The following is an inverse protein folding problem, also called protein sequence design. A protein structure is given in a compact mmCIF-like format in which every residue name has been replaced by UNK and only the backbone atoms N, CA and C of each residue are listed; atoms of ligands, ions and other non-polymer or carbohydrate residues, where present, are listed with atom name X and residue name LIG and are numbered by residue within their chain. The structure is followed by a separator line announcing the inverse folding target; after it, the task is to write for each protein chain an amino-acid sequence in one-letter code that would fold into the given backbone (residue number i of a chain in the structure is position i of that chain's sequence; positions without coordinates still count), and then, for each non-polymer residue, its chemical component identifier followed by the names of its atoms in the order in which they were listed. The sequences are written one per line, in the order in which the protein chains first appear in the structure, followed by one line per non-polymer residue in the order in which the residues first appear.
data_IF_082092585925
#
_entry.id   IF_082092585925
#
_cell.length_a   1.000
_cell.length_b   1.000
_cell.length_c   1.000
_cell.angle_alpha   90.00
_cell.angle_beta   90.00
_cell.angle_gamma   90.00
#
_symmetry.space_group_name_H-M   'P 1'
#
loop_
_entity.id
_entity.type
_entity.pdbx_description
1 polymer ?
#
# COMPACT_ATOMS: atom_id res chain seq x y z
N UNK A 1 8.88 -13.41 -12.56
CA UNK A 1 8.78 -12.18 -13.29
C UNK A 1 8.25 -11.91 -14.26
N UNK A 2 6.92 -11.57 -14.63
CA UNK A 2 6.39 -11.03 -15.99
C UNK A 2 6.46 -9.81 -15.92
N UNK A 3 7.02 -8.98 -16.49
CA UNK A 3 6.86 -7.11 -16.73
C UNK A 3 5.99 -6.98 -17.14
N UNK A 4 5.21 -7.99 -18.19
CA UNK A 4 3.68 -7.68 -18.81
C UNK A 4 2.18 -7.31 -17.50
N UNK A 5 2.85 -7.79 -16.26
CA UNK A 5 1.93 -8.11 -15.27
C UNK A 5 1.12 -6.87 -14.84
N UNK A 6 2.52 -5.71 -14.82
CA UNK A 6 2.62 -4.41 -14.12
C UNK A 6 2.22 -3.40 -15.17
N UNK A 7 2.34 -3.54 -16.48
CA UNK A 7 1.91 -2.77 -17.34
C UNK A 7 0.75 -3.15 -17.97
N UNK A 8 0.10 -4.21 -17.66
CA UNK A 8 -1.45 -4.28 -18.09
C UNK A 8 -1.99 -4.19 -16.65
N UNK A 9 -1.68 -3.12 -15.82
CA UNK A 9 -2.27 -2.29 -14.87
C UNK A 9 -3.45 -1.42 -15.50
N UNK A 10 -4.27 -2.04 -16.45
CA UNK A 10 -5.36 -1.94 -16.92
C UNK A 10 -5.79 -2.73 -17.25
N UNK A 11 -5.18 -3.75 -16.55
CA UNK A 11 -7.07 -4.97 -16.04
C UNK A 11 -8.01 -4.04 -15.60
N UNK A 12 -9.02 -4.37 -16.07
CA UNK A 12 -10.34 -3.90 -15.66
C UNK A 12 -11.00 -4.49 -14.29
N UNK A 13 -10.27 -4.68 -13.04
CA UNK A 13 -11.01 -4.86 -12.14
C UNK A 13 -10.95 -3.99 -11.00
N UNK A 14 -11.04 -2.53 -10.92
CA UNK A 14 -11.27 -1.71 -9.94
C UNK A 14 -11.81 -2.16 -8.97
N UNK A 15 -12.33 -3.33 -8.61
CA UNK A 15 -12.41 -3.60 -7.54
C UNK A 15 -11.98 -4.83 -6.67
N UNK A 16 -11.27 -5.37 -5.67
CA UNK A 16 -10.91 -7.33 -5.57
C UNK A 16 -11.30 -6.98 -3.94
N UNK A 17 -11.91 -7.99 -3.51
CA UNK A 17 -11.96 -8.33 -1.98
C UNK A 17 -11.08 -9.21 -1.49
N UNK A 18 -10.86 -9.02 -0.38
CA UNK A 18 -9.29 -9.83 0.30
C UNK A 18 -10.63 -11.05 0.66
N UNK A 19 -9.36 -12.14 1.61
CA UNK A 19 -9.50 -12.84 2.44
C UNK A 19 -11.20 -12.88 3.27
N UNK A 20 -11.19 -12.10 4.46
CA UNK A 20 -12.44 -11.52 4.47
C UNK A 20 -13.33 -10.47 4.01
N UNK A 21 -12.99 -10.45 2.84
CA UNK A 21 -14.35 -9.72 1.83
C UNK A 21 -14.23 -8.19 2.10
N UNK A 22 -12.50 -7.60 2.60
CA UNK A 22 -12.76 -6.22 2.57
C UNK A 22 -12.13 -5.65 1.20
N UNK A 23 -12.40 -4.63 0.48
CA UNK A 23 -12.31 -3.83 0.04
C UNK A 23 -10.70 -3.15 -0.49
N UNK A 24 -9.95 -4.17 -0.75
CA UNK A 24 -8.40 -4.41 -0.91
C UNK A 24 -7.44 -2.84 -1.54
N UNK A 25 -8.22 -1.75 -2.06
CA UNK A 25 -8.32 -0.38 -2.42
C UNK A 25 -8.03 0.29 -0.74
N UNK A 26 -9.07 -0.22 0.00
CA UNK A 26 -9.22 0.65 1.48
C UNK A 26 -8.09 0.01 2.55
N UNK A 27 -7.93 -1.51 2.60
CA UNK A 27 -7.16 -2.20 3.33
C UNK A 27 -5.54 -1.73 2.69
N UNK A 28 -5.14 -1.59 1.82
CA UNK A 28 -4.01 -1.00 1.16
C UNK A 28 -3.91 0.47 1.63
N UNK A 29 -4.73 1.78 1.86
CA UNK A 29 -4.78 2.79 2.61
C UNK A 29 -4.65 2.66 4.19
N UNK A 30 -5.71 2.18 4.87
CA UNK A 30 -5.55 1.66 6.54
C UNK A 30 -4.41 0.99 7.00
N UNK A 31 -3.41 0.06 6.15
CA UNK A 31 -2.04 0.24 6.07
C UNK A 31 -1.11 1.21 6.37
N UNK A 32 -1.15 2.31 5.26
CA UNK A 32 -0.36 3.25 4.75
C UNK A 32 -1.15 4.32 6.49
N UNK A 33 -2.18 4.72 7.34
CA UNK A 33 -2.67 4.77 8.12
C UNK A 33 -1.70 4.46 9.51
N UNK A 34 -2.50 3.43 9.38
CA UNK A 34 -1.74 2.47 10.74
C UNK A 34 -0.62 2.66 10.89
N UNK A 35 0.57 2.62 9.88
CA UNK A 35 2.16 2.70 9.85
C UNK A 35 2.29 4.37 10.33
N UNK A 36 1.65 5.34 9.81
CA UNK A 36 1.36 6.52 10.41
C UNK A 36 1.51 7.12 11.39
N UNK A 37 0.53 6.53 12.43
CA UNK A 37 -0.01 6.37 13.59
C UNK A 37 0.86 5.49 14.42
N UNK A 38 2.17 4.94 14.39
CA UNK A 38 2.92 3.97 14.68
C UNK A 38 1.94 3.18 15.56
N UNK A 39 0.53 2.49 15.34
CA UNK A 39 -0.17 1.30 15.66
C UNK A 39 -0.15 0.21 14.76
N UNK A 40 0.89 -0.54 15.91
CA UNK A 40 1.60 -1.83 15.64
C UNK A 40 0.73 -3.33 15.02
N UNK A 41 -0.56 -3.33 15.63
CA UNK A 41 -1.43 -4.35 15.71
C UNK A 41 -2.46 -4.02 14.97
N UNK A 42 -2.55 -2.82 14.33
CA UNK A 42 -3.52 -2.40 13.06
C UNK A 42 -2.71 -2.38 11.39
N UNK A 43 -1.25 -2.34 11.87
CA UNK A 43 -0.63 -2.47 10.67
C UNK A 43 -0.46 -4.00 10.46
N UNK A 44 -0.21 -4.53 11.64
CA UNK A 44 0.16 -6.46 11.43
C UNK A 44 -1.27 -6.60 10.59
N UNK A 45 -1.98 -6.25 11.20
CA UNK A 45 -3.76 -6.86 10.83
C UNK A 45 -3.74 -6.37 8.88
N UNK A 46 -3.93 -5.74 8.45
CA UNK A 46 -4.11 -5.07 7.45
C UNK A 46 -2.93 -5.69 6.48
N UNK A 47 -1.51 -5.56 7.01
CA UNK A 47 -0.90 -6.10 6.50
C UNK A 47 -1.00 -8.04 6.34
N UNK A 48 -1.43 -8.73 7.40
CA UNK A 48 -1.54 -9.85 7.07
C UNK A 48 -2.94 -10.05 6.22
N UNK A 49 -3.98 -8.91 6.37
CA UNK A 49 -5.50 -9.07 5.23
C UNK A 49 -4.96 -9.41 4.09
N UNK A 50 -3.79 -8.67 3.59
CA UNK A 50 -3.32 -8.44 1.99
C UNK A 50 -2.48 -10.26 2.17
N UNK A 51 -1.65 -10.57 2.84
CA UNK A 51 -0.81 -10.99 2.96
C UNK A 51 -1.29 -12.74 2.65
N UNK A 52 -2.40 -13.41 3.49
CA UNK A 52 -2.93 -14.53 3.72
C UNK A 52 -4.00 -13.90 2.95
N UNK A 53 -4.56 -13.35 1.51
CA UNK A 53 -4.87 -13.02 0.48
C UNK A 53 -4.79 -13.55 -0.54
N UNK A 54 -3.11 -13.91 -0.19
CA UNK A 54 -2.58 -14.25 -1.71
C UNK A 54 -1.87 -13.34 -2.09
N UNK A 55 -2.07 -11.78 -1.54
CA UNK A 55 -2.07 -10.68 -2.39
C UNK A 55 -0.34 -9.75 -2.19
N UNK A 56 0.31 -11.16 -2.25
CA UNK A 56 1.98 -10.81 -1.67
C UNK A 56 2.68 -9.97 -2.41
N UNK A 57 2.79 -9.71 -3.77
CA UNK A 57 2.79 -8.89 -4.33
C UNK A 57 2.34 -7.59 -4.58
N UNK A 58 1.30 -7.15 -4.36
CA UNK A 58 0.41 -6.03 -4.01
C UNK A 58 1.24 -5.49 -2.63
N UNK A 59 1.28 -6.28 -1.81
CA UNK A 59 1.43 -5.85 -0.40
C UNK A 59 3.17 -5.56 -0.33
N UNK A 60 4.31 -6.45 -1.29
CA UNK A 60 5.36 -5.80 -1.20
C UNK A 60 5.60 -4.47 -2.37
N UNK A 61 4.98 -4.65 -3.18
CA UNK A 61 4.61 -3.45 -3.90
C UNK A 61 4.39 -1.82 -3.20
N UNK A 62 3.28 -2.25 -2.02
CA UNK A 62 2.85 -1.62 -1.08
C UNK A 62 3.78 -0.93 -0.08
N UNK A 63 4.74 -1.61 0.36
CA UNK A 63 5.50 -1.29 1.49
C UNK A 63 6.79 -1.22 0.50
N UNK A 64 7.29 -0.75 -0.43
CA UNK A 64 8.28 0.06 -1.39
C UNK A 64 7.42 1.34 -1.74
N UNK A 65 6.19 1.68 -2.06
CA UNK A 65 5.84 2.93 -2.26
C UNK A 65 5.70 3.65 -0.90
N UNK A 66 5.37 2.79 0.03
CA UNK A 66 5.71 3.39 1.23
C UNK A 66 7.13 4.17 1.88
N UNK A 67 7.81 2.77 1.47
CA UNK A 67 9.18 3.08 1.74
C UNK A 67 10.24 4.34 1.13
N UNK A 68 9.64 4.69 -0.17
CA UNK A 68 10.38 5.80 -0.78
C UNK A 68 9.31 6.89 -0.51
N UNK A 69 7.91 7.21 -0.42
CA UNK A 69 6.73 8.25 -0.09
C UNK A 69 7.00 8.75 0.98
N UNK A 70 7.53 8.08 2.31
CA UNK A 70 7.00 8.43 3.65
C UNK A 70 8.44 7.99 4.19
N UNK A 71 9.01 7.10 4.36
CA UNK A 71 10.38 6.14 5.20
C UNK A 71 11.90 6.76 4.92
N UNK A 72 12.54 6.79 3.43
CA UNK A 72 13.66 6.76 3.00
C UNK A 72 14.35 7.99 2.94
N UNK A 73 13.75 9.53 3.08
CA UNK A 73 14.53 10.43 3.03
C UNK A 73 14.83 10.60 4.80
N UNK A 74 14.25 9.86 5.47
CA UNK A 74 14.49 9.73 6.93
C UNK A 74 15.32 8.55 7.66
N UNK A 75 15.42 7.78 6.71
CA UNK A 75 16.03 6.27 7.27
C UNK A 75 16.57 5.47 6.03
N UNK A 76 17.65 6.14 4.83
CA UNK A 76 18.31 5.33 3.57
C UNK A 76 18.72 4.63 3.83
N UNK A 77 19.30 3.99 5.35
CA UNK A 77 19.93 2.89 5.53
C UNK A 77 19.22 1.40 5.81
N UNK A 78 17.30 1.47 5.83
CA UNK A 78 16.50 0.73 6.08
C UNK A 78 16.19 0.02 4.39
N UNK A 79 16.87 0.57 3.29
CA UNK A 79 16.23 0.14 1.62
C UNK A 79 17.14 -1.42 2.07
N UNK A 80 18.42 -1.56 2.42
CA UNK A 80 19.27 -2.56 2.18
C UNK A 80 18.78 -3.72 3.44
N UNK A 81 17.93 -3.27 4.50
CA UNK A 81 17.15 -4.30 4.75
C UNK A 81 16.08 -4.79 4.55
N UNK A 82 14.92 -3.92 4.01
CA UNK A 82 13.60 -4.35 3.66
C UNK A 82 14.26 -5.58 2.61
N UNK A 83 15.20 -4.66 1.48
CA UNK A 83 15.91 -5.78 0.42
C UNK A 83 16.32 -6.83 0.88
N UNK A 84 17.11 -6.95 1.36
CA UNK A 84 17.82 -8.28 2.30
C UNK A 84 16.14 -9.49 2.97
N UNK A 85 15.58 -8.54 3.56
CA UNK A 85 14.01 -9.48 3.86
C UNK A 85 13.02 -9.54 2.76
N UNK A 86 13.08 -8.85 2.16
CA UNK A 86 12.67 -9.54 0.59
C UNK A 86 12.71 -10.70 -0.24
N UNK A 87 14.59 -10.43 -0.10
CA UNK A 87 15.37 -11.54 -0.49
C UNK A 87 15.48 -12.60 0.43
N UNK A 88 14.94 -12.82 1.32
CA UNK A 88 15.07 -13.94 2.31
C UNK A 88 13.45 -13.90 2.20
N UNK A 89 12.83 -13.63 2.36
CA UNK A 89 11.37 -14.23 1.83
C UNK A 89 11.16 -14.68 0.83
N UNK A 90 11.51 -14.61 -0.67
CA UNK A 90 11.39 -15.29 -1.54
C UNK A 90 12.42 -16.60 -1.65
N UNK A 91 13.31 -16.44 -0.68
CA UNK A 91 14.48 -18.29 -0.76
C UNK A 91 13.28 -19.10 0.32
N UNK A 92 12.78 -18.53 1.48
CA UNK A 92 11.93 -19.39 2.05
C UNK A 92 10.75 -20.49 1.58
N UNK A 93 11.28 -21.39 2.23
CA UNK A 93 9.98 -22.19 1.64
C UNK A 93 8.88 -22.73 3.15
N UNK A 94 9.38 -22.19 4.14
CA UNK A 94 8.53 -22.15 5.33
C UNK A 94 7.81 -21.31 5.32
N UNK A 95 6.54 -21.60 5.67
CA UNK A 95 5.24 -20.31 5.76
C UNK A 95 5.26 -19.47 7.07
N UNK A 96 5.98 -20.01 7.95
CA UNK A 96 6.00 -19.29 9.00
C UNK A 96 7.33 -18.44 9.34
N UNK A 97 7.82 -18.96 8.65
CA UNK A 97 9.64 -17.42 8.68
C UNK A 97 9.06 -16.77 7.63
N UNK A 98 8.50 -16.86 6.65
CA UNK A 98 7.84 -15.97 5.45
C UNK A 98 6.64 -15.13 6.20
N UNK A 99 6.10 -15.49 6.99
CA UNK A 99 5.14 -14.81 7.69
C UNK A 99 6.06 -13.55 8.91
N UNK A 100 7.06 -14.11 9.82
CA UNK A 100 7.59 -13.53 10.38
C UNK A 100 8.95 -12.94 10.33
N UNK A 101 9.10 -12.63 8.50
CA UNK A 101 9.87 -11.63 7.90
C UNK A 101 8.76 -10.45 7.24
N UNK A 102 8.05 -10.73 7.18
CA UNK A 102 6.33 -10.05 6.72
C UNK A 102 6.48 -8.78 8.02
N UNK A 103 6.36 -9.74 9.22
CA UNK A 103 6.16 -8.68 10.28
C UNK A 103 7.18 -7.99 10.96
N UNK A 104 8.59 -8.46 10.73
CA UNK A 104 9.66 -7.54 10.75
C UNK A 104 10.01 -6.31 9.73
N UNK A 105 9.64 -6.34 8.75
CA UNK A 105 9.45 -5.32 7.94
C UNK A 105 8.80 -4.19 8.52
N UNK A 106 7.27 -4.46 9.01
CA UNK A 106 6.48 -3.86 9.19
C UNK A 106 6.94 -3.18 10.41
N UNK A 107 7.30 -3.85 11.62
CA UNK A 107 7.80 -3.51 12.60
C UNK A 107 8.47 -2.51 12.53
N UNK A 108 9.95 -2.73 11.77
CA UNK A 108 10.84 -1.84 11.31
C UNK A 108 10.38 -0.81 10.67
N UNK A 109 9.29 -0.36 10.14
CA UNK A 109 8.55 0.87 9.40
C UNK A 109 7.80 1.18 10.75
N UNK A 110 7.35 0.86 11.74
CA UNK A 110 6.86 1.48 12.37
C UNK A 110 7.76 2.15 13.70
N UNK A 111 8.69 1.91 13.97
CA UNK A 111 9.65 2.13 14.41
C UNK A 111 10.53 3.42 14.48
N UNK A 112 10.68 3.47 12.65
CA UNK A 112 11.02 4.64 12.64
C UNK A 112 10.35 5.95 12.33
N UNK A 113 11.10 6.93 12.30
CA UNK A 113 9.87 8.38 12.20
C UNK A 113 10.25 8.32 10.46
N UNK A 114 8.73 9.18 10.21
CA UNK A 114 9.06 9.18 8.76
C UNK A 114 8.44 10.82 8.30
N UNK A 115 8.40 11.38 6.83
CA UNK A 115 8.73 12.32 6.87
C UNK A 115 7.01 12.65 5.88
N UNK A 116 6.57 13.21 5.20
CA UNK A 116 4.88 13.15 4.26
C UNK A 116 5.60 14.24 3.17
N UNK A 117 6.47 14.71 3.06
CA UNK A 117 7.26 15.45 1.91
C UNK A 117 7.21 15.38 0.43
N UNK A 118 8.24 13.63 0.54
CA UNK A 118 7.77 12.78 -1.16
C UNK A 118 6.44 12.80 -1.56
N UNK A 119 5.84 12.08 -0.54
CA UNK A 119 3.96 11.54 -0.59
C UNK A 119 3.14 13.49 -1.41
N UNK A 120 3.70 14.17 -0.54
CA UNK A 120 2.78 15.17 -0.71
C UNK A 120 3.01 15.66 -1.60
N UNK A 121 4.42 16.23 -2.15
CA UNK A 121 5.05 17.29 -3.87
C UNK A 121 4.44 16.25 -4.76
N UNK A 122 5.15 14.58 -4.25
CA UNK A 122 4.70 13.87 -5.98
C UNK A 122 2.76 13.88 -6.19
N UNK A 123 1.96 14.30 -4.94
CA UNK A 123 0.86 14.58 -4.94
C UNK A 123 0.31 16.06 -6.08
N UNK A 124 0.90 16.96 -5.36
CA UNK A 124 0.77 18.36 -5.87
C UNK A 124 1.39 18.85 -7.15
N UNK A 125 2.47 17.85 -7.49
CA UNK A 125 3.40 18.20 -8.75
C UNK A 125 2.27 17.30 -10.09
N UNK A 126 1.72 16.17 -9.77
CA UNK A 126 0.72 15.79 -10.49
C UNK A 126 -0.24 16.82 -11.07
N UNK A 127 -1.16 17.46 -9.84
CA UNK A 127 -2.07 18.11 -9.76
C UNK A 127 -1.91 19.40 -10.38
N UNK A 128 -0.98 19.85 -10.17
CA UNK A 128 -0.69 21.58 -10.85
C UNK A 128 -0.10 21.57 -11.97
N UNK A 129 -0.14 22.32 -13.26
CA UNK A 129 0.18 23.09 -14.44
C UNK A 129 1.52 23.35 -14.03
N UNK A 130 2.67 23.06 -13.59
CA UNK A 130 3.81 23.50 -13.48
C UNK A 130 4.88 23.55 -15.04
N UNK A 131 5.62 24.83 -15.68
CA UNK A 131 5.83 24.64 -16.50
C UNK A 131 7.07 24.47 -16.28
N UNK A 132 8.08 23.58 -16.62
CA UNK A 132 9.47 23.25 -16.35
C UNK A 132 10.61 23.70 -17.69
N UNK A 133 10.23 23.92 -18.81
CA UNK A 133 10.79 24.30 -19.70
C UNK A 133 11.95 25.03 -19.48
N UNK A 134 13.12 25.07 -19.97
CA UNK A 134 14.31 25.60 -19.88
C UNK A 134 14.41 25.83 -18.28
N UNK A 135 14.59 24.83 -17.19
CA UNK A 135 14.84 24.97 -15.97
C UNK A 135 15.94 24.67 -15.49
N UNK A 136 16.84 25.42 -15.11
CA UNK A 136 18.08 24.55 -14.55
C UNK A 136 18.09 24.10 -13.16
N UNK A 137 18.26 23.13 -13.06
CA UNK A 137 18.03 21.84 -11.58
C UNK A 137 18.54 22.69 -10.60
N UNK A 138 19.89 23.06 -10.58
CA UNK A 138 21.01 23.59 -9.70
C UNK A 138 20.36 24.75 -8.87
N UNK A 139 19.80 25.80 -10.08
CA UNK A 139 19.18 26.64 -9.04
C UNK A 139 18.43 26.68 -8.57
N UNK A 140 17.03 25.80 -8.66
CA UNK A 140 16.09 25.40 -8.05
C UNK A 140 16.26 24.17 -6.82
N UNK A 141 17.40 23.65 -7.11
CA UNK A 141 18.31 23.07 -6.00
C UNK A 141 18.30 24.25 -4.79
N UNK A 142 19.16 25.23 -5.19
CA UNK A 142 19.70 26.37 -4.49
C UNK A 142 18.64 27.19 -3.40
N UNK A 143 17.77 26.95 -4.36
CA UNK A 143 16.21 27.98 -3.65
C UNK A 143 15.76 27.05 -3.20
N UNK A 144 15.66 25.56 -2.96
CA UNK A 144 14.87 24.74 -2.61
C UNK A 144 13.23 24.52 -3.02
N UNK A 145 13.31 25.32 -4.32
CA UNK A 145 11.75 25.04 -5.27
C UNK A 145 11.51 23.66 -5.30
N UNK A 146 11.34 22.92 -4.19
CA UNK A 146 10.68 21.35 -4.08
C UNK A 146 9.58 21.44 -5.25
N UNK A 147 8.79 21.72 -4.92
CA UNK A 147 8.11 21.94 -6.01
C UNK A 147 7.89 21.94 -7.69
N UNK A 148 8.70 22.70 -8.34
CA UNK A 148 9.26 22.78 -9.29
C UNK A 148 10.30 21.76 -9.36
N UNK A 149 11.62 21.36 -9.01
CA UNK A 149 12.16 19.99 -8.72
C UNK A 149 11.21 19.06 -8.82
N UNK A 150 10.02 18.45 -7.95
CA UNK A 150 9.65 17.40 -8.54
C UNK A 150 8.73 17.57 -9.59
N UNK A 151 8.21 18.46 -9.78
CA UNK A 151 7.60 18.46 -11.50
C UNK A 151 8.64 18.06 -12.88
N UNK A 152 10.27 18.93 -12.97
CA UNK A 152 11.00 18.68 -13.34
C UNK A 152 11.24 17.13 -13.12
N UNK A 153 11.70 16.58 -12.40
CA UNK A 153 11.81 14.98 -12.02
C UNK A 153 10.96 13.90 -12.97
N UNK A 154 9.32 14.21 -12.41
CA UNK A 154 8.57 13.89 -13.14
C UNK A 154 8.29 13.70 -14.66
N UNK A 155 8.48 14.66 -15.03
CA UNK A 155 8.74 14.94 -16.70
C UNK A 155 9.60 14.11 -17.28
N UNK A 156 10.58 13.29 -16.85
CA UNK A 156 11.63 12.43 -17.23
C UNK A 156 10.84 11.08 -16.87
N UNK A 157 10.73 10.49 -18.17
CA UNK A 157 10.46 9.34 -18.65
C UNK A 157 11.39 7.98 -18.85
N UNK A 158 12.47 9.08 -19.64
CA UNK A 158 13.51 7.82 -20.28
C UNK A 158 14.52 7.67 -18.61
N UNK A 159 15.01 6.28 -18.75
CA UNK A 159 16.00 5.86 -18.10
C UNK A 159 17.32 6.92 -18.05
N UNK A 160 17.62 6.94 -19.34
CA UNK A 160 18.90 7.86 -19.38
C UNK A 160 18.95 9.28 -18.63
N UNK A 161 17.62 9.88 -19.01
CA UNK A 161 17.52 11.54 -18.52
C UNK A 161 17.53 11.51 -16.71
N UNK A 162 16.54 10.04 -16.69
CA UNK A 162 16.97 10.52 -14.86
C UNK A 162 18.25 9.66 -14.23
N UNK A 163 19.26 9.19 -14.86
CA UNK A 163 20.27 8.80 -14.97
C UNK A 163 20.90 10.32 -14.61
N UNK A 164 21.32 10.81 -15.92
CA UNK A 164 21.45 12.56 -16.15
C UNK A 164 21.59 13.84 -14.70
N UNK A 165 19.90 13.63 -14.72
CA UNK A 165 19.30 13.69 -13.69
C UNK A 165 19.57 13.83 -11.89
N UNK A 166 20.31 12.35 -11.63
CA UNK A 166 20.55 12.06 -10.63
C UNK A 166 21.91 12.40 -10.46
N UNK A 167 22.55 12.46 -11.69
CA UNK A 167 24.37 12.61 -11.54
C UNK A 167 24.17 13.91 -11.10
N UNK A 168 23.27 15.45 -11.68
CA UNK A 168 23.25 16.91 -11.62
C UNK A 168 22.69 16.92 -9.61
N UNK A 169 22.76 16.06 -9.66
CA UNK A 169 22.01 16.48 -7.77
C UNK A 169 23.28 15.95 -7.21
N UNK A 170 24.10 14.96 -7.47
CA UNK A 170 25.41 14.36 -6.89
C UNK A 170 25.89 15.52 -7.17
N UNK A 171 26.14 15.70 -7.66
CA UNK A 171 27.21 17.16 -8.41
C UNK A 171 26.76 18.51 -7.78
N UNK A 172 25.66 18.74 -7.60
CA UNK A 172 25.05 19.83 -6.39
C UNK A 172 24.95 19.49 -4.96
N UNK A 173 25.01 18.46 -4.79
CA UNK A 173 25.37 18.20 -3.08
C UNK A 173 26.69 17.60 -3.08
N UNK A 174 27.74 17.80 -3.78
CA UNK A 174 29.22 17.39 -3.77
C UNK A 174 29.39 15.91 -3.28
N UNK A 175 29.02 14.92 -3.74
CA UNK A 175 29.34 13.69 -3.24
C UNK A 175 30.19 13.32 -3.91
N UNK A 176 31.18 12.46 -3.28
CA UNK A 176 32.49 12.17 -3.31
C UNK A 176 32.02 10.12 -4.36
N UNK A 177 31.12 9.42 -3.84
CA UNK A 177 31.19 8.28 -4.17
C UNK A 177 29.92 8.29 -5.40
N UNK A 178 30.49 8.76 -6.12
CA UNK A 178 29.32 9.01 -7.36
C UNK A 178 29.13 7.65 -7.63
N UNK A 179 29.43 6.86 -8.49
CA UNK A 179 29.62 5.79 -8.72
C UNK A 179 28.51 4.79 -8.23
N UNK A 180 28.94 4.45 -7.04
CA UNK A 180 28.43 3.97 -5.51
C UNK A 180 27.04 3.98 -5.57
N UNK A 181 26.78 5.53 -5.57
CA UNK A 181 25.47 5.96 -5.62
C UNK A 181 24.27 5.87 -6.42
N UNK A 182 25.26 6.00 -7.94
CA UNK A 182 24.59 5.41 -9.34
C UNK A 182 24.18 4.26 -8.77
N UNK A 183 24.73 3.01 -8.66
CA UNK A 183 24.88 1.94 -8.62
C UNK A 183 23.66 1.28 -7.68
N UNK A 184 23.52 2.15 -6.72
CA UNK A 184 22.61 1.90 -5.88
C UNK A 184 21.27 2.15 -6.14
N UNK A 185 21.13 3.36 -7.22
CA UNK A 185 19.78 3.89 -7.35
C UNK A 185 19.66 3.21 -8.74
N UNK A 186 20.54 2.98 -9.74
CA UNK A 186 19.76 1.45 -10.57
C UNK A 186 19.56 0.47 -9.93
N UNK A 187 20.05 -0.11 -8.63
CA UNK A 187 19.47 -1.12 -8.10
C UNK A 187 18.29 -1.11 -7.13
N UNK A 188 17.61 0.08 -6.93
CA UNK A 188 16.46 0.58 -6.14
C UNK A 188 15.32 0.88 -7.13
N UNK A 189 15.64 1.13 -8.82
CA UNK A 189 14.61 1.00 -9.93
C UNK A 189 14.22 -0.27 -10.41
N UNK A 190 15.11 -1.41 -9.98
CA UNK A 190 14.95 -2.53 -10.90
C UNK A 190 13.93 -3.30 -9.39
N UNK A 191 14.37 -3.04 -8.45
CA UNK A 191 13.59 -4.09 -7.36
C UNK A 191 11.80 -3.30 -6.95
N UNK A 192 12.17 -2.20 -7.27
CA UNK A 192 10.60 -1.66 -6.06
C UNK A 192 9.59 -1.71 -7.13
N UNK A 193 10.25 -1.65 -7.85
CA UNK A 193 8.72 -1.29 -9.10
C UNK A 193 7.88 0.28 -9.03
N UNK A 194 8.78 0.80 -8.13
CA UNK A 194 8.29 2.51 -7.44
C UNK A 194 9.06 3.52 -8.53
N UNK A 195 8.20 4.34 -9.14
CA UNK A 195 7.94 5.37 -10.29
C UNK A 195 9.28 5.83 -9.55
N UNK A 196 10.43 6.06 -10.69
CA UNK A 196 11.92 6.52 -10.52
C UNK A 196 12.08 7.59 -10.00
N UNK A 197 11.41 8.31 -10.64
CA UNK A 197 10.75 9.71 -10.03
C UNK A 197 10.93 10.14 -8.75
N UNK A 198 10.00 9.40 -8.03
CA UNK A 198 9.52 9.37 -6.31
C UNK A 198 11.31 9.03 -5.54
N UNK A 199 11.59 7.94 -6.14
CA UNK A 199 12.94 7.07 -5.91
C UNK A 199 13.99 8.79 -5.22
N UNK A 200 14.02 9.64 -6.67
CA UNK A 200 14.86 10.32 -7.33
C UNK A 200 14.68 11.60 -5.96
N UNK A 201 13.27 11.97 -5.75
CA UNK A 201 13.08 12.70 -4.99
C UNK A 201 13.07 12.43 -3.30
N UNK A 202 12.80 10.68 -3.34
CA UNK A 202 13.31 10.69 -2.04
C UNK A 202 14.83 10.55 -1.72
N UNK A 203 15.57 10.66 -2.32
CA UNK A 203 17.26 10.76 -1.82
C UNK A 203 17.36 12.03 -2.64
N UNK A 204 16.79 13.00 -2.71
CA UNK A 204 16.60 14.70 -2.95
C UNK A 204 16.79 15.23 -1.46
N UNK A 205 15.41 14.66 -0.86
CA UNK A 205 15.17 14.66 0.70
C UNK A 205 16.18 14.53 1.39
N UNK A 206 16.64 12.81 0.92
CA UNK A 206 17.90 12.46 2.15
C UNK A 206 18.95 13.55 1.84
N UNK A 207 19.58 14.04 0.91
CA UNK A 207 20.59 14.96 1.04
C UNK A 207 20.57 16.06 1.66
N UNK A 208 19.09 16.92 1.45
CA UNK A 208 18.68 18.13 2.45
C UNK A 208 18.77 17.82 3.71
N UNK A 209 18.36 16.51 4.44
CA UNK A 209 17.73 15.91 5.57
C UNK A 209 19.17 15.70 6.43
N UNK A 210 20.51 15.14 5.70
CA UNK A 210 21.76 15.12 6.08
C UNK A 210 22.45 16.56 6.15
N UNK A 211 22.42 17.39 5.34
CA UNK A 211 23.12 18.79 5.08
C UNK A 211 22.77 19.24 5.96
N UNK A 212 21.07 19.21 6.40
CA UNK A 212 20.46 20.64 7.56
C UNK A 212 20.61 19.36 8.97
N UNK A 213 21.31 18.23 9.04
CA UNK A 213 21.66 17.37 10.19
C UNK A 213 20.55 17.11 10.99
N UNK A 214 19.20 17.21 10.49
CA UNK A 214 18.35 16.59 10.89
C UNK A 214 18.38 15.35 11.36
N UNK A 215 17.51 15.29 12.85
CA UNK A 215 18.13 13.84 14.12
C UNK A 215 17.10 12.79 12.82
N UNK A 216 18.11 12.30 12.63
CA UNK A 216 17.59 10.58 12.10
C UNK A 216 18.05 9.68 13.09
N UNK A 217 16.98 8.99 13.62
CA UNK A 217 16.68 8.18 14.59
C UNK A 217 18.07 7.38 14.51
N UNK A 218 18.57 6.37 15.80
CA UNK A 218 19.72 5.70 15.36
C UNK A 218 19.08 4.25 14.47
N UNK A 219 20.31 4.35 13.79
CA UNK A 219 19.94 2.50 13.03
C UNK A 219 19.71 1.16 13.94
N UNK A 220 18.42 0.94 14.91
CA UNK A 220 18.14 0.39 14.93
C UNK A 220 17.13 -0.68 14.05
N UNK A 221 17.30 -2.11 14.00
CA UNK A 221 16.76 -2.82 13.70
C UNK A 221 16.09 -4.13 15.05
N UNK A 222 14.93 -4.12 14.38
CA UNK A 222 13.78 -5.06 15.14
C UNK A 222 14.27 -6.80 14.35
N UNK A 223 14.95 -7.78 15.11
CA UNK A 223 15.51 -8.80 14.61
C UNK A 223 14.43 -9.96 15.11
N UNK A 224 13.84 -9.73 16.08
CA UNK A 224 12.73 -10.80 16.72
C UNK A 224 11.75 -10.01 16.46
N UNK A 225 10.36 -11.14 16.44
CA UNK A 225 8.77 -10.74 17.05
C UNK A 225 8.60 -11.74 18.06
N UNK A 226 8.84 -11.84 18.78
CA UNK A 226 7.76 -12.24 19.99
C UNK A 226 6.47 -12.97 20.11
N UNK A 227 5.69 -12.22 18.96
CA UNK A 227 4.40 -12.50 18.94
C UNK A 227 3.73 -13.50 18.20
N UNK A 228 2.35 -13.93 18.47
CA UNK A 228 2.13 -15.28 17.70
C UNK A 228 1.75 -14.91 16.55
N UNK A 229 2.09 -15.72 15.35
CA UNK A 229 1.74 -15.61 14.23
C UNK A 229 0.68 -15.95 14.07
N UNK A 230 0.13 -17.16 14.66
CA UNK A 230 -1.17 -17.82 14.49
C UNK A 230 -2.77 -16.89 14.91
N UNK A 231 -1.91 -15.98 15.80
CA UNK A 231 -3.50 -14.89 15.45
C UNK A 231 -3.59 -14.23 14.00
N UNK A 232 -2.67 -14.40 13.20
CA UNK A 232 -3.02 -13.46 12.13
C UNK A 232 -3.25 -14.64 11.01
N UNK A 233 -3.50 -15.78 11.14
CA UNK A 233 -3.88 -16.91 10.05
C UNK A 233 -5.36 -16.67 9.98
N UNK A 234 -5.71 -17.65 8.56
CA UNK A 234 -7.11 -17.36 8.48
C UNK A 234 -7.91 -18.53 8.95
N UNK A 235 -9.20 -17.77 9.68
CA UNK A 235 -9.94 -19.00 10.69
C UNK A 235 -10.19 -19.54 9.62
N UNK A 236 -10.46 -20.84 9.83
CA UNK A 236 -11.07 -21.70 9.54
C UNK A 236 -12.44 -22.43 10.47
N UNK A 237 -13.28 -22.75 9.49
CA UNK A 237 -14.42 -23.72 9.57
C UNK A 237 -14.43 -24.63 10.48
N UNK A 238 -15.13 -24.80 11.20
CA UNK A 238 -15.18 -26.11 12.18
C UNK A 238 -16.73 -26.71 12.54
N UNK A 239 -16.58 -27.73 13.27
CA UNK A 239 -18.41 -28.48 13.37
C UNK A 239 -19.05 -27.32 14.34
N UNK A 240 -18.50 -26.32 15.54
CA UNK A 240 -19.46 -25.63 16.08
C UNK A 240 -19.31 -24.10 15.29
N UNK A 241 -18.33 -23.96 14.45
CA UNK A 241 -17.91 -22.43 13.90
C UNK A 241 -18.43 -22.68 12.09
N UNK A 242 -19.56 -22.11 11.32
CA UNK A 242 -20.33 -22.29 10.54
C UNK A 242 -19.38 -21.01 9.91
N UNK A 243 -19.13 -21.14 8.27
CA UNK A 243 -18.36 -20.23 7.38
C UNK A 243 -19.23 -18.86 7.70
N UNK A 244 -20.60 -18.66 7.99
CA UNK A 244 -21.42 -17.54 8.19
C UNK A 244 -20.97 -16.17 9.24
N UNK A 245 -20.20 -16.99 10.04
CA UNK A 245 -20.05 -16.57 11.64
C UNK A 245 -18.34 -16.14 11.52
N UNK A 246 -17.87 -16.54 10.23
CA UNK A 246 -16.14 -15.67 9.99
C UNK A 246 -15.85 -14.83 9.87
N UNK A 247 -17.04 -13.89 8.99
CA UNK A 247 -16.59 -12.38 8.95
C UNK A 247 -17.06 -11.51 10.67
N UNK A 248 -17.86 -12.05 11.09
CA UNK A 248 -17.95 -11.05 12.42
C UNK A 248 -16.83 -11.51 13.21
N UNK A 249 -16.21 -12.74 13.45
CA UNK A 249 -15.32 -12.75 14.21
C UNK A 249 -14.11 -12.05 13.51
N UNK A 250 -13.61 -12.31 12.51
CA UNK A 250 -12.44 -11.80 11.50
C UNK A 250 -12.35 -10.30 11.47
N UNK A 251 -13.56 -9.51 11.36
CA UNK A 251 -13.97 -8.03 11.33
C UNK A 251 -13.09 -6.89 12.88
N UNK A 252 -12.50 -7.33 13.17
CA UNK A 252 -11.48 -6.87 13.96
C UNK A 252 -11.22 -4.94 13.99
N UNK A 253 -10.90 -4.49 13.19
CA UNK A 253 -10.62 -3.66 12.38
C UNK A 253 -11.58 -3.45 11.01
N UNK A 254 -12.11 -1.81 11.79
CA UNK A 254 -12.85 -1.45 9.89
C UNK A 254 -12.27 -0.46 9.43
N UNK A 255 -12.74 -0.54 7.97
CA UNK A 255 -11.81 0.09 7.26
C UNK A 255 -11.67 1.42 7.20
N UNK A 256 -13.11 2.23 7.69
CA UNK A 256 -13.22 3.80 7.68
C UNK A 256 -12.95 4.24 9.47
N UNK A 257 -11.88 4.17 9.75
CA UNK A 257 -11.65 4.45 11.39
C UNK A 257 -12.08 6.12 11.29
N UNK A 258 -12.06 6.39 13.06
CA UNK A 258 -12.34 7.67 13.22
C UNK A 258 -11.56 8.90 13.26
N UNK A 259 -10.69 8.94 11.93
CA UNK A 259 -9.64 10.28 11.46
C UNK A 259 -10.24 9.89 9.77
N UNK A 260 -10.59 8.93 9.57
CA UNK A 260 -11.23 8.97 8.12
C UNK A 260 -10.36 9.49 7.08
N UNK A 261 -8.98 9.49 6.98
CA UNK A 261 -8.65 10.15 5.57
C UNK A 261 -8.14 9.55 4.58
N UNK A 262 -8.99 8.20 4.41
CA UNK A 262 -9.07 7.61 3.20
C UNK A 262 -9.76 8.15 1.81
N UNK A 263 -10.70 9.03 2.66
CA UNK A 263 -11.25 9.94 1.03
C UNK A 263 -10.22 10.40 0.53
N UNK A 264 -9.19 11.01 1.03
CA UNK A 264 -8.22 11.99 0.35
C UNK A 264 -7.30 11.64 -0.59
N UNK A 265 -7.33 10.14 -0.58
CA UNK A 265 -6.56 9.61 -1.67
C UNK A 265 -7.05 8.65 -2.67
N UNK A 266 -8.83 8.87 -2.79
CA UNK A 266 -9.86 8.78 -3.32
C UNK A 266 -9.93 9.89 -4.23
N UNK A 267 -9.36 10.36 -5.63
CA UNK A 267 -9.84 10.82 -6.72
C UNK A 267 -11.19 10.97 -6.79
N UNK A 268 -11.95 11.88 -6.21
CA UNK A 268 -13.58 12.29 -6.58
C UNK A 268 -13.97 11.89 -8.02
N UNK A 269 -13.22 11.40 -8.97
CA UNK A 269 -13.67 11.23 -10.46
C UNK A 269 -13.92 9.76 -10.50
N UNK A 270 -13.20 8.92 -9.75
CA UNK A 270 -13.16 7.59 -10.03
C UNK A 270 -13.21 6.71 -8.37
N UNK A 271 -14.67 7.62 -7.79
CA UNK A 271 -15.22 7.12 -6.71
C UNK A 271 -16.11 5.91 -7.10
N UNK A 272 -15.88 4.53 -6.49
CA UNK A 272 -16.79 3.36 -7.25
C UNK A 272 -18.18 4.00 -6.00
N UNK A 273 -19.23 4.56 -6.54
CA UNK A 273 -20.27 4.58 -5.85
C UNK A 273 -20.70 3.62 -4.96
N UNK A 274 -20.92 4.28 -3.51
CA UNK A 274 -20.90 3.19 -2.19
C UNK A 274 -22.24 2.45 -2.77
N UNK A 275 -23.16 2.50 -3.39
CA UNK A 275 -24.08 2.02 -3.96
C UNK A 275 -24.15 0.51 -4.68
N UNK A 276 -22.95 1.16 -5.81
CA UNK A 276 -22.20 0.20 -6.30
C UNK A 276 -21.17 -0.77 -5.48
N UNK A 277 -20.61 -0.11 -4.13
CA UNK A 277 -19.97 -1.01 -3.66
C UNK A 277 -21.10 -1.99 -2.74
N UNK A 278 -22.42 -1.62 -2.08
CA UNK A 278 -23.11 -2.56 -1.80
C UNK A 278 -23.47 -3.41 -2.65
N UNK A 279 -23.79 -2.98 -3.86
CA UNK A 279 -24.33 -4.20 -5.10
C UNK A 279 -23.27 -5.57 -4.77
N UNK A 280 -21.86 -4.84 -4.79
CA UNK A 280 -21.06 -6.01 -5.42
C UNK A 280 -20.78 -6.58 -4.07
N UNK A 281 -20.68 -6.21 -2.78
CA UNK A 281 -20.84 -6.78 -1.57
C UNK A 281 -22.02 -7.57 -1.72
N UNK A 282 -23.44 -7.43 -1.70
CA UNK A 282 -24.60 -8.27 -1.58
C UNK A 282 -24.65 -9.54 -2.36
N UNK A 283 -24.17 -8.67 -3.66
CA UNK A 283 -24.87 -9.60 -4.70
C UNK A 283 -23.49 -10.41 -5.75
N UNK A 284 -22.70 -9.85 -5.89
CA UNK A 284 -21.48 -10.55 -6.49
C UNK A 284 -19.90 -10.58 -5.86
N UNK A 285 -20.19 -10.71 -4.43
CA UNK A 285 -18.68 -10.98 -3.65
C UNK A 285 -18.36 -12.26 -3.81
N UNK A 286 -18.43 -13.08 -4.61
CA UNK A 286 -17.71 -14.35 -4.95
C UNK A 286 -17.13 -13.77 -6.12
N UNK A 287 -17.50 -13.65 -6.95
CA UNK A 287 -17.06 -12.78 -8.60
C UNK A 287 -15.77 -11.79 -8.52
N UNK A 288 -16.19 -10.90 -7.45
CA UNK A 288 -15.09 -9.97 -7.10
C UNK A 288 -13.84 -10.50 -5.90
N UNK A 289 -14.62 -11.54 -5.45
CA UNK A 289 -13.60 -12.07 -4.37
C UNK A 289 -12.27 -12.76 -5.05
N UNK A 290 -12.97 -13.51 -6.43
CA UNK A 290 -12.39 -14.58 -7.01
C UNK A 290 -10.92 -13.72 -7.49
N UNK A 291 -10.90 -12.43 -7.59
CA UNK A 291 -9.77 -11.96 -8.09
C UNK A 291 -8.44 -12.07 -6.93
N UNK A 292 -9.27 -12.09 -6.06
CA UNK A 292 -7.89 -12.78 -4.54
C UNK A 292 -7.49 -13.76 -4.75
N UNK A 293 -5.70 -14.42 -4.65
CA UNK A 293 -5.40 -15.77 -5.29
C UNK A 293 -6.32 -16.89 -4.35
N UNK A 294 -6.33 -16.53 -2.81
CA UNK A 294 -7.01 -17.28 -1.96
C UNK A 294 -8.50 -17.85 -2.38
N UNK A 295 -9.33 -16.40 -3.10
CA UNK A 295 -10.68 -17.17 -3.17
C UNK A 295 -10.33 -17.76 -4.72
N UNK A 296 -9.69 -17.55 -5.13
CA UNK A 296 -9.40 -18.23 -6.67
C UNK A 296 -9.38 -19.51 -6.26
N UNK A 297 -8.45 -19.61 -5.49
CA UNK A 297 -7.56 -21.37 -5.34
C UNK A 297 -8.51 -21.94 -4.57
N UNK A 298 -9.77 -21.32 -3.35
CA UNK A 298 -11.13 -21.72 -3.32
C UNK A 298 -12.53 -22.11 -3.82
N UNK A 299 -12.35 -21.80 -5.26
CA UNK A 299 -13.27 -21.60 -5.99
C UNK A 299 -12.96 -22.76 -7.16
N UNK A 300 -11.58 -22.79 -7.44
CA UNK A 300 -11.27 -23.86 -8.48
C UNK A 300 -11.43 -24.82 -7.80
N UNK A 301 -10.76 -25.59 -6.04
CA UNK A 301 -10.75 -26.81 -5.36
C UNK A 301 -12.31 -27.27 -5.24
N UNK A 302 -13.51 -26.45 -5.95
CA UNK A 302 -14.46 -27.25 -6.16
C UNK A 302 -14.93 -26.79 -7.48
N UNK A 303 -14.17 -26.85 -8.13
CA UNK A 303 -14.43 -26.91 -10.30
C UNK A 303 -15.45 -25.63 -10.28
N UNK A 304 -15.46 -24.47 -9.18
CA UNK A 304 -15.64 -23.68 -9.95
C UNK A 304 -15.77 -22.41 -11.16
N UNK A 305 -16.41 -22.06 -12.13
CA UNK A 305 -16.30 -21.41 -13.15
C UNK A 305 -16.60 -19.50 -12.76
N UNK A 306 -16.08 -18.65 -13.01
CA UNK A 306 -15.81 -17.68 -13.05
C UNK A 306 -16.44 -16.74 -14.49
N UNK A 307 -17.38 -16.15 -14.34
CA UNK A 307 -18.17 -15.99 -15.65
C UNK A 307 -17.89 -14.46 -15.52
N UNK A 308 -16.92 -13.66 -16.23
CA UNK A 308 -16.48 -11.99 -16.49
C UNK A 308 -18.07 -11.57 -17.12
N UNK A 309 -18.49 -12.26 -18.55
CA UNK A 309 -19.83 -11.54 -18.68
C UNK A 309 -20.71 -11.41 -17.76
N UNK A 310 -21.15 -12.30 -17.15
CA UNK A 310 -22.63 -11.79 -16.17
C UNK A 310 -22.29 -11.48 -14.79
N UNK A 311 -20.56 -11.83 -14.98
CA UNK A 311 -19.98 -11.44 -13.18
C UNK A 311 -20.54 -12.55 -11.93
N UNK A 312 -20.40 -13.38 -12.67
CA UNK A 312 -20.95 -14.74 -11.34
C UNK A 312 -19.75 -15.84 -11.20
N UNK A 313 -19.96 -16.41 -10.42
CA UNK A 313 -19.57 -17.71 -10.17
C UNK A 313 -20.32 -18.63 -9.99
N UNK A 314 -20.00 -19.74 -11.15
CA UNK A 314 -21.20 -21.22 -10.82
C UNK A 314 -20.78 -22.51 -10.96
N UNK A 315 -20.99 -23.37 -9.88
CA UNK A 315 -20.23 -24.70 -9.69
C UNK A 315 -20.73 -25.92 -10.73
N UNK A 316 -19.76 -26.99 -10.87
CA UNK A 316 -21.01 -28.06 -12.18
C UNK A 316 -21.97 -28.56 -11.74
N UNK A 317 -22.33 -28.63 -10.02
CA UNK A 317 -23.13 -29.81 -9.79
C UNK A 317 -23.79 -29.03 -8.00
N UNK A 318 -24.76 -29.56 -7.60
CA UNK A 318 -25.49 -28.95 -6.38
C UNK A 318 -24.51 -29.54 -5.09
N UNK A 319 -23.30 -30.70 -5.26
CA UNK A 319 -22.75 -31.39 -4.59
C UNK A 319 -21.58 -30.13 -4.21
N UNK A 320 -20.59 -29.98 -5.18
CA UNK A 320 -19.80 -29.09 -5.46
C UNK A 320 -19.98 -27.56 -4.44
N UNK A 321 -21.31 -27.40 -5.52
CA UNK A 321 -21.92 -25.57 -4.66
C UNK A 321 -22.07 -26.01 -3.09
N UNK A 322 -22.87 -26.86 -2.54
CA UNK A 322 -22.78 -27.15 -1.56
C UNK A 322 -21.11 -27.25 -0.25
N UNK A 323 -20.69 -27.99 -0.92
CA UNK A 323 -19.56 -28.21 0.20
C UNK A 323 -18.40 -26.69 -0.13
N UNK A 324 -18.76 -26.03 -1.20
CA UNK A 324 -17.95 -24.89 -1.51
C UNK A 324 -18.90 -24.14 -0.20
N UNK A 325 -19.89 -23.72 -0.10
CA UNK A 325 -20.49 -22.98 0.47
C UNK A 325 -20.93 -23.65 2.36
N UNK A 326 -20.65 -24.92 2.53
CA UNK A 326 -20.01 -25.39 3.45
C UNK A 326 -18.92 -24.71 4.21
N UNK A 327 -17.62 -24.24 3.33
CA UNK A 327 -16.06 -24.00 4.25
C UNK A 327 -16.73 -22.23 3.81
N UNK A 328 -16.66 -22.00 3.01
CA UNK A 328 -17.00 -20.75 2.41
C UNK A 328 -18.02 -19.40 1.80
N UNK A 329 -19.28 -20.35 2.45
CA UNK A 329 -20.48 -19.57 2.40
C UNK A 329 -20.40 -18.83 3.36
N UNK A 330 -19.66 -16.93 3.22
CA UNK A 330 -19.80 -16.14 4.59
C UNK A 330 -21.33 -15.50 4.62
N UNK A 331 -21.67 -15.48 3.24
CA UNK A 331 -23.08 -14.64 3.53
C UNK A 331 -22.75 -13.26 4.21
N UNK A 332 -21.97 -12.40 3.01
CA UNK A 332 -21.98 -11.32 3.64
C UNK A 332 -23.08 -10.01 3.30
N UNK A 333 -24.48 -10.93 2.58
CA UNK A 333 -25.81 -9.95 2.58
C UNK A 333 -26.43 -10.28 4.00
N UNK A 334 -26.10 -11.36 4.23
CA UNK A 334 -27.19 -11.63 6.01
C UNK A 334 -26.44 -11.59 7.14
N UNK A 335 -25.43 -10.66 7.44
CA UNK A 335 -24.87 -10.08 8.20
C UNK A 335 -25.84 -8.73 8.29
N UNK A 336 -25.13 -8.70 10.27
CA UNK A 336 -25.80 -7.26 10.10
C UNK A 336 -25.55 -6.31 9.82
N UNK A 337 -26.08 -5.25 9.58
CA UNK A 337 -25.33 -3.44 8.62
C UNK A 337 -24.17 -2.89 9.19
N UNK A 338 -24.29 -3.33 10.37
CA UNK A 338 -22.56 -2.80 11.27
C UNK A 338 -21.60 -4.15 11.31
N UNK A 339 -21.57 -5.49 10.61
CA UNK A 339 -20.80 -6.46 10.55
C UNK A 339 -20.41 -5.79 8.90
N UNK A 340 -21.14 -5.64 7.83
CA UNK A 340 -20.89 -4.85 6.66
C UNK A 340 -20.32 -3.55 6.55
N UNK A 341 -20.65 -2.54 7.35
CA UNK A 341 -20.14 -1.71 7.27
C UNK A 341 -18.09 -1.67 7.49
N UNK A 342 -18.08 -2.53 8.33
CA UNK A 342 -16.37 -2.54 9.00
C UNK A 342 -15.48 -2.91 7.55
N UNK A 343 -16.70 -3.70 6.83
CA UNK A 343 -15.56 -3.74 5.82
C UNK A 343 -15.91 -3.15 4.40
N UNK A 344 -16.91 -2.26 3.97
CA UNK A 344 -17.27 -1.44 2.74
C UNK A 344 -17.92 -0.21 3.09
N UNK A 345 -17.46 -0.24 4.86
CA UNK A 345 -17.54 1.84 5.13
C UNK A 345 -19.40 1.63 5.53
N UNK A 346 -19.09 2.46 6.30
CA UNK A 346 -19.97 3.48 6.79
C UNK A 346 -20.07 5.01 6.22
N UNK A 347 -21.62 5.37 5.62
CA UNK A 347 -22.41 6.43 5.36
C UNK A 347 -23.65 6.94 5.54
N UNK A 348 -23.91 6.93 6.73
CA UNK A 348 -24.91 8.43 7.21
C UNK A 348 -24.51 9.61 6.72
N UNK A 349 -24.99 10.09 5.53
CA UNK A 349 -24.46 11.37 4.78
C UNK A 349 -22.55 11.41 4.64
N UNK A 350 -22.28 11.37 3.36
CA UNK A 350 -20.75 11.59 3.06
C UNK A 350 -20.37 12.76 3.51
N UNK A 351 -20.73 13.65 3.34
CA UNK A 351 -20.32 14.84 3.56
C UNK A 351 -20.05 15.55 4.74
N UNK A 352 -21.00 15.16 6.13
CA UNK A 352 -20.81 14.81 7.56
C UNK A 352 -19.35 14.29 7.92
N UNK A 353 -19.03 13.26 7.68
CA UNK A 353 -18.04 12.03 7.85
C UNK A 353 -16.82 12.76 7.26
N UNK A 354 -16.68 13.85 6.45
CA UNK A 354 -15.44 13.78 5.95
C UNK A 354 -14.98 15.37 5.92
N UNK A 355 -16.39 15.64 6.71
CA UNK A 355 -16.03 17.66 7.40
C UNK A 355 -15.15 17.75 8.16
N UNK A 356 -14.28 19.01 7.74
CA UNK A 356 -12.65 19.16 7.99
C UNK A 356 -12.04 18.38 8.01
N UNK A 357 -11.61 17.48 7.50
CA UNK A 357 -10.83 16.31 6.95
C UNK A 357 -10.29 16.58 5.48
N UNK A 358 -9.11 17.45 5.61
CA UNK A 358 -8.46 17.53 4.23
C UNK A 358 -7.14 17.47 4.25
N UNK A 359 -6.35 17.54 3.10
CA UNK A 359 -5.08 17.70 2.66
C UNK A 359 -4.06 18.21 3.22
N UNK A 360 -4.75 19.41 4.04
CA UNK A 360 -4.03 20.32 5.52
C UNK A 360 -4.16 20.10 6.68
N UNK A 361 -5.44 19.12 6.88
CA UNK A 361 -5.54 18.76 8.18
C UNK A 361 -4.52 17.40 8.38
N UNK A 362 -4.69 16.40 7.46
CA UNK A 362 -3.90 15.43 6.70
C UNK A 362 -2.42 15.99 7.35
N UNK A 363 -2.16 16.87 6.58
CA UNK A 363 -0.37 17.02 6.55
C UNK A 363 -0.15 17.63 8.23
N UNK A 364 -1.32 18.63 8.80
CA UNK A 364 -1.02 18.76 10.30
C UNK A 364 -1.01 18.37 11.00
N UNK A 365 -1.50 16.77 11.25
CA UNK A 365 -2.13 16.08 11.81
C UNK A 365 -0.31 14.88 11.97
N UNK A 366 0.12 14.50 10.70
CA UNK A 366 1.01 13.94 10.47
C UNK A 366 2.94 14.63 9.98
N UNK A 367 2.70 15.70 9.06
CA UNK A 367 4.04 16.39 8.31
C UNK A 367 4.92 16.81 9.19
N UNK A 368 5.09 16.31 10.84
CA UNK A 368 6.00 17.15 11.85
C UNK A 368 6.87 16.77 11.66
N UNK A 369 7.77 16.04 10.32
CA UNK A 369 8.84 16.04 10.05
C UNK A 369 10.13 16.03 8.69
N UNK A 370 8.78 16.75 8.16
CA UNK A 370 9.40 17.00 6.83
C UNK A 370 9.93 18.51 6.47
N UNK A 371 10.64 18.80 5.49
CA UNK A 371 11.15 20.18 5.03
C UNK A 371 9.91 21.48 4.58
N UNK A 372 9.41 20.57 3.51
CA UNK A 372 8.06 20.76 2.68
C UNK A 372 7.30 21.24 3.43
N UNK A 373 6.63 23.06 3.63
CA UNK A 373 5.89 23.09 4.83
C UNK A 373 4.20 23.52 3.32
N UNK A 374 3.39 22.79 3.31
CA UNK A 374 2.42 23.16 2.73
C UNK A 374 1.38 24.38 3.06
N UNK A 375 1.37 25.21 2.66
CA UNK A 375 0.80 26.62 2.42
C UNK A 375 -1.07 26.64 2.72
#
# INVERSE_FOLDING_TARGET
MNLEYIKNIHIDCEFTLTRYLYVTKYVKLSLIIALLEKDLDKALFWTFELYFSGLDQELFGLLWVIYFGFYASLNPELFDYLLESYTNWIKSEDFDEKSKIVCLMVNNLIIRNYSLDVFILSKLANTQNIDVTGVELKTELENKNFMVITKYMTTRTKFGDLQQTYKEILDYFKKKNKNDEMEKFQKMMKISNVNPSIILLSLVFTYYNKKLKIKMKKNVIVDSFDGDIDEYKTIQVDDDFPAYKILPLAYVYEIFDDNNYIHLFDNRKNLIKREEIIDIYQYKWIYYASFSPVWFYRIQKYNGIIDHSTKTVTFPDEESLQEFHLFYGYEPDEQPRVIQNKSIGYFANCEEMYEGKTWKTFYDKYGKNGLYVVE
#
